data_IF_230070925456
#
_entry.id   IF_230070925456
#
_cell.length_a   1.000
_cell.length_b   1.000
_cell.length_c   1.000
_cell.angle_alpha   90.00
_cell.angle_beta   90.00
_cell.angle_gamma   90.00
#
_symmetry.space_group_name_H-M   'P 1'
#
loop_
_entity.id
_entity.type
_entity.pdbx_description
1 polymer ?
#
# COMPACT_ATOMS: atom_id res chain seq x y z
N UNK A 1 -44.11 -16.54 3.38
CA UNK A 1 -43.83 -16.25 2.04
C UNK A 1 -42.97 -14.87 2.57
N UNK A 2 -42.08 -14.81 3.07
CA UNK A 2 -40.89 -13.93 3.34
C UNK A 2 -39.95 -14.75 4.29
N UNK A 3 -39.28 -15.75 3.61
CA UNK A 3 -38.64 -16.53 4.73
C UNK A 3 -36.80 -16.85 3.92
N UNK A 4 -36.70 -15.57 3.08
CA UNK A 4 -35.78 -15.71 2.29
C UNK A 4 -34.47 -14.73 2.59
N UNK A 5 -34.80 -13.31 3.95
CA UNK A 5 -33.41 -12.57 4.16
C UNK A 5 -32.72 -12.47 4.64
N UNK A 6 -32.84 -13.87 5.66
CA UNK A 6 -31.39 -14.03 6.44
C UNK A 6 -30.34 -15.03 5.91
N UNK A 7 -29.07 -14.08 5.61
CA UNK A 7 -27.84 -14.25 4.95
C UNK A 7 -27.46 -15.36 5.37
N UNK A 8 -26.61 -16.36 4.93
CA UNK A 8 -26.16 -17.63 5.57
C UNK A 8 -25.21 -16.86 7.02
N UNK A 9 -24.66 -15.82 7.40
CA UNK A 9 -24.49 -15.57 8.96
C UNK A 9 -25.43 -15.86 9.67
N UNK A 10 -26.76 -15.64 10.32
CA UNK A 10 -27.45 -15.95 10.79
C UNK A 10 -28.04 -17.80 11.15
N UNK A 11 -27.71 -18.36 10.15
CA UNK A 11 -28.11 -19.77 10.25
C UNK A 11 -26.61 -20.80 10.86
N UNK A 12 -25.83 -20.14 11.19
CA UNK A 12 -24.72 -20.54 12.07
C UNK A 12 -24.15 -20.42 12.74
N UNK A 13 -25.10 -20.06 13.66
CA UNK A 13 -24.73 -19.37 14.98
C UNK A 13 -24.49 -20.47 16.43
N UNK A 14 -24.93 -21.32 15.83
CA UNK A 14 -24.37 -22.94 16.44
C UNK A 14 -23.52 -23.90 16.27
N UNK A 15 -23.03 -23.46 14.99
CA UNK A 15 -21.53 -24.58 14.65
C UNK A 15 -20.59 -23.91 15.29
N UNK A 16 -19.70 -25.61 15.60
CA UNK A 16 -18.33 -25.28 16.37
C UNK A 16 -17.37 -25.02 14.96
N UNK A 17 -17.02 -23.73 15.43
CA UNK A 17 -15.77 -23.63 14.31
C UNK A 17 -13.99 -24.43 14.77
N UNK A 18 -13.52 -25.77 14.51
CA UNK A 18 -12.54 -25.94 13.90
C UNK A 18 -11.30 -25.53 13.61
N UNK A 19 -10.60 -24.93 13.61
CA UNK A 19 -9.50 -24.33 13.21
C UNK A 19 -8.08 -25.48 13.31
N UNK A 20 -7.43 -25.94 11.95
CA UNK A 20 -6.94 -26.93 11.84
C UNK A 20 -5.53 -26.39 11.83
N UNK A 21 -4.62 -26.12 12.58
CA UNK A 21 -3.38 -25.14 12.40
C UNK A 21 -1.93 -26.39 11.94
N UNK A 22 -1.82 -26.41 10.74
CA UNK A 22 -0.78 -26.78 10.23
C UNK A 22 0.70 -26.55 10.20
N UNK A 23 1.27 -27.53 11.09
CA UNK A 23 2.37 -26.77 11.71
C UNK A 23 3.97 -27.56 10.73
N UNK A 24 4.85 -26.72 10.33
CA UNK A 24 5.52 -27.08 9.24
C UNK A 24 6.44 -28.19 9.92
N UNK A 25 6.80 -29.18 9.29
CA UNK A 25 7.42 -30.56 9.41
C UNK A 25 6.88 -31.35 10.77
N UNK A 26 5.35 -30.69 12.06
CA UNK A 26 5.48 -31.44 13.00
C UNK A 26 3.82 -31.82 13.09
N UNK A 27 3.20 -31.99 12.17
CA UNK A 27 1.70 -32.30 11.87
C UNK A 27 0.53 -30.99 11.82
N UNK A 28 -0.22 -31.42 12.71
CA UNK A 28 -1.28 -30.37 12.48
C UNK A 28 -1.83 -30.90 14.45
N UNK A 29 -2.26 -29.06 14.65
CA UNK A 29 -3.26 -28.96 15.59
C UNK A 29 -4.84 -28.56 15.68
N UNK A 30 -5.58 -29.24 16.05
CA UNK A 30 -6.76 -29.07 15.66
C UNK A 30 -6.99 -27.85 17.38
N UNK A 31 -7.75 -26.50 17.35
CA UNK A 31 -8.29 -25.60 17.90
C UNK A 31 -10.01 -25.21 17.39
N UNK A 32 -10.97 -26.03 18.83
CA UNK A 32 -12.03 -25.32 18.67
C UNK A 32 -12.11 -24.15 19.36
N UNK A 33 -12.84 -23.09 18.34
CA UNK A 33 -13.27 -21.85 18.44
C UNK A 33 -14.45 -21.97 19.23
N UNK A 34 -14.98 -21.69 20.13
CA UNK A 34 -15.99 -21.14 21.15
C UNK A 34 -16.85 -19.84 20.66
N UNK A 35 -15.88 -19.33 19.95
CA UNK A 35 -16.49 -17.68 19.66
C UNK A 35 -16.60 -17.66 18.37
N UNK A 36 -16.90 -18.27 17.14
CA UNK A 36 -16.55 -18.03 15.80
C UNK A 36 -16.90 -16.72 15.37
N UNK A 37 -18.41 -16.31 15.46
CA UNK A 37 -18.58 -15.33 14.60
C UNK A 37 -17.96 -14.12 15.14
N UNK A 38 -17.17 -13.84 16.42
CA UNK A 38 -16.26 -12.61 16.96
C UNK A 38 -14.77 -13.37 16.63
N UNK A 39 -14.29 -13.88 16.41
CA UNK A 39 -13.20 -14.39 16.18
C UNK A 39 -12.24 -13.62 15.60
N UNK A 40 -11.14 -12.54 15.96
CA UNK A 40 -10.26 -11.74 15.87
C UNK A 40 -8.88 -11.81 15.46
N UNK A 41 -8.18 -11.23 14.47
CA UNK A 41 -7.52 -11.80 13.77
C UNK A 41 -5.81 -12.43 15.00
N UNK A 42 -6.32 -11.59 16.18
CA UNK A 42 -5.13 -11.52 17.34
C UNK A 42 -5.61 -12.83 17.67
N UNK A 43 -6.62 -13.11 18.07
CA UNK A 43 -6.72 -14.25 18.84
C UNK A 43 -6.17 -15.57 18.49
N UNK A 44 -6.38 -15.89 16.92
CA UNK A 44 -5.57 -16.65 16.48
C UNK A 44 -4.23 -16.89 16.02
N UNK A 45 -3.74 -15.50 15.89
CA UNK A 45 -2.20 -15.40 16.16
C UNK A 45 -2.03 -15.57 17.62
N UNK A 46 -2.62 -15.61 18.61
CA UNK A 46 -2.14 -15.93 20.38
C UNK A 46 -2.23 -17.51 20.28
N UNK A 47 -3.51 -17.92 19.87
CA UNK A 47 -3.08 -19.54 19.49
C UNK A 47 -1.84 -19.95 18.56
N UNK A 48 -1.80 -19.64 17.64
CA UNK A 48 -0.43 -19.77 17.10
C UNK A 48 0.45 -19.79 17.69
N UNK A 49 0.96 -18.62 18.33
CA UNK A 49 2.01 -18.34 19.38
C UNK A 49 1.94 -19.79 20.38
N UNK A 50 1.36 -20.05 21.07
CA UNK A 50 1.20 -21.06 22.21
C UNK A 50 1.51 -22.58 21.32
N UNK A 51 1.24 -22.90 19.96
CA UNK A 51 1.11 -24.07 18.94
C UNK A 51 3.04 -23.84 18.67
N UNK A 52 3.07 -23.23 18.24
CA UNK A 52 4.63 -22.68 17.36
C UNK A 52 5.47 -21.24 18.69
N UNK A 53 5.66 -21.70 20.16
CA UNK A 53 6.33 -20.74 20.91
C UNK A 53 7.76 -20.49 20.15
N UNK A 54 8.44 -21.13 19.56
CA UNK A 54 9.87 -20.92 18.82
C UNK A 54 9.66 -19.90 17.79
N UNK A 55 8.49 -19.48 16.62
CA UNK A 55 8.57 -18.73 16.05
C UNK A 55 7.16 -17.48 15.88
N UNK A 56 8.01 -16.37 16.09
CA UNK A 56 7.15 -15.14 15.77
C UNK A 56 6.24 -15.59 14.56
N UNK A 57 4.85 -15.25 14.90
CA UNK A 57 3.75 -16.13 13.45
C UNK A 57 3.04 -14.37 13.51
N UNK A 58 3.14 -13.62 12.10
CA UNK A 58 2.50 -12.79 12.29
C UNK A 58 1.52 -12.75 11.25
N UNK A 59 1.58 -13.68 10.54
CA UNK A 59 0.35 -13.88 9.48
C UNK A 59 0.12 -15.32 9.29
N UNK A 60 -1.40 -15.70 8.81
CA UNK A 60 -0.91 -17.27 8.71
C UNK A 60 -1.71 -17.56 7.23
N UNK A 61 -1.70 -18.73 6.31
CA UNK A 61 -2.35 -19.04 5.07
C UNK A 61 -3.84 -19.74 5.44
N UNK A 62 -4.37 -19.46 4.53
CA UNK A 62 -5.12 -20.60 4.02
C UNK A 62 -5.32 -21.14 2.36
N UNK A 63 -6.05 -21.97 2.43
CA UNK A 63 -6.14 -23.07 0.86
C UNK A 63 -7.66 -22.52 0.83
N UNK A 64 -7.70 -21.08 -0.57
CA UNK A 64 -8.70 -21.50 -0.95
C UNK A 64 -9.44 -22.31 -2.54
N UNK A 65 -10.52 -22.16 -2.62
CA UNK A 65 -11.16 -23.03 -3.23
C UNK A 65 -10.08 -23.70 -4.79
N UNK A 66 -9.32 -22.78 -5.58
CA UNK A 66 -8.55 -23.33 -6.47
C UNK A 66 -6.97 -23.63 -6.32
N UNK A 67 -6.32 -24.13 -4.54
CA UNK A 67 -5.76 -24.78 -4.40
C UNK A 67 -4.78 -23.28 -4.09
N UNK A 68 -5.03 -22.18 -4.10
CA UNK A 68 -3.78 -21.09 -3.92
C UNK A 68 -3.58 -20.71 -2.12
N UNK A 69 -2.67 -20.78 -1.62
CA UNK A 69 -2.32 -19.78 -0.84
C UNK A 69 -2.17 -18.79 -0.33
N UNK A 70 -4.04 -17.92 0.11
CA UNK A 70 -4.55 -16.89 0.40
C UNK A 70 -3.36 -16.58 1.73
N UNK A 71 -3.20 -15.44 2.19
CA UNK A 71 -2.30 -14.85 3.59
C UNK A 71 -3.44 -13.89 3.87
N UNK A 72 -3.81 -14.58 5.70
CA UNK A 72 -4.38 -13.27 6.26
C UNK A 72 -3.45 -12.61 7.06
N UNK A 73 -3.85 -11.58 7.01
CA UNK A 73 -3.13 -10.07 8.16
C UNK A 73 -3.75 -9.19 8.56
N UNK A 74 -5.22 -9.28 8.47
CA UNK A 74 -6.14 -8.67 9.58
C UNK A 74 -7.47 -9.19 9.74
N UNK A 75 -8.25 -8.49 10.57
CA UNK A 75 -9.58 -9.08 11.13
C UNK A 75 -10.66 -8.57 9.38
N UNK A 76 -10.24 -7.91 8.69
CA UNK A 76 -10.93 -7.40 7.44
C UNK A 76 -10.60 -9.36 6.20
N UNK A 77 -9.35 -9.71 6.39
CA UNK A 77 -9.10 -10.50 5.45
C UNK A 77 -9.25 -11.87 6.02
N UNK A 78 -9.54 -12.06 7.68
CA UNK A 78 -10.12 -12.86 8.42
C UNK A 78 -11.73 -13.13 8.42
N UNK A 79 -12.11 -12.06 7.97
CA UNK A 79 -13.73 -12.16 7.79
C UNK A 79 -13.88 -13.00 6.47
N UNK A 80 -13.30 -12.79 5.15
CA UNK A 80 -13.41 -13.09 4.06
C UNK A 80 -12.92 -14.53 3.85
N UNK A 81 -11.88 -15.04 4.41
CA UNK A 81 -11.41 -16.12 4.93
C UNK A 81 -12.74 -17.36 5.92
N UNK A 82 -13.04 -16.69 6.69
CA UNK A 82 -14.32 -17.25 7.40
C UNK A 82 -15.56 -16.91 6.36
N UNK A 83 -15.94 -16.39 5.72
CA UNK A 83 -17.26 -16.32 5.07
C UNK A 83 -16.73 -17.34 3.67
N UNK A 84 -15.61 -17.43 3.04
CA UNK A 84 -15.23 -18.77 2.02
C UNK A 84 -15.91 -19.83 3.17
N UNK A 85 -15.34 -19.96 3.93
CA UNK A 85 -15.58 -21.54 4.51
C UNK A 85 -16.58 -21.90 5.26
N UNK A 86 -17.43 -20.99 5.77
CA UNK A 86 -18.75 -21.11 6.11
C UNK A 86 -19.79 -21.43 4.28
N UNK A 87 -19.18 -20.31 3.46
CA UNK A 87 -19.61 -21.55 1.96
C UNK A 87 -19.33 -22.38 1.62
N UNK A 88 -18.07 -23.25 1.80
CA UNK A 88 -17.94 -24.37 1.82
C UNK A 88 -18.44 -25.40 2.52
N UNK A 89 -18.51 -25.38 3.93
CA UNK A 89 -19.11 -25.63 4.66
C UNK A 89 -20.74 -25.62 4.56
N UNK A 90 -21.65 -24.93 3.51
CA UNK A 90 -22.90 -24.99 3.26
C UNK A 90 -22.79 -26.18 2.33
N UNK A 91 -21.87 -26.15 1.46
CA UNK A 91 -22.09 -26.77 0.08
C UNK A 91 -21.87 -28.42 0.48
N UNK A 92 -20.75 -28.58 1.33
CA UNK A 92 -20.11 -30.10 1.74
C UNK A 92 -21.53 -30.68 2.68
N UNK A 93 -22.24 -29.40 3.61
CA UNK A 93 -23.35 -30.41 4.08
C UNK A 93 -24.40 -30.95 3.09
N UNK A 94 -24.86 -29.86 2.08
CA UNK A 94 -25.70 -29.71 1.07
C UNK A 94 -25.72 -31.42 0.37
N UNK A 95 -24.40 -31.56 0.04
CA UNK A 95 -23.80 -33.01 -0.45
C UNK A 95 -23.43 -34.29 0.24
N UNK A 96 -23.91 -33.70 1.92
CA UNK A 96 -23.82 -34.78 2.69
C UNK A 96 -22.25 -35.55 2.50
N UNK A 97 -20.94 -34.36 2.75
CA UNK A 97 -19.98 -34.82 2.70
C UNK A 97 -19.73 -34.26 4.03
N UNK A 98 -18.39 -34.87 4.72
CA UNK A 98 -17.64 -34.84 5.93
C UNK A 98 -17.35 -33.10 5.96
N UNK A 99 -17.92 -32.65 7.19
CA UNK A 99 -16.99 -31.17 7.28
C UNK A 99 -15.77 -30.99 7.64
N UNK A 100 -14.91 -30.74 7.26
CA UNK A 100 -13.65 -30.60 7.06
C UNK A 100 -12.96 -29.29 7.97
N UNK A 101 -11.86 -29.29 8.94
CA UNK A 101 -12.12 -28.65 9.64
C UNK A 101 -10.90 -27.23 8.84
N UNK A 102 -11.00 -25.72 9.23
CA UNK A 102 -10.20 -24.87 8.29
C UNK A 102 -9.29 -24.91 8.64
N UNK A 103 -8.38 -25.45 7.83
CA UNK A 103 -6.88 -25.53 7.37
C UNK A 103 -5.88 -24.31 7.39
N UNK A 104 -5.50 -24.20 8.31
CA UNK A 104 -4.36 -22.69 8.62
C UNK A 104 -2.62 -23.12 8.57
N UNK A 105 -2.02 -22.25 8.04
CA UNK A 105 -0.66 -22.43 7.65
C UNK A 105 0.09 -21.11 8.12
N UNK A 106 0.63 -21.47 9.13
CA UNK A 106 1.46 -20.37 9.86
C UNK A 106 2.44 -19.75 9.08
N UNK A 107 2.71 -18.78 8.72
CA UNK A 107 3.83 -18.48 8.54
C UNK A 107 4.88 -17.69 9.38
N UNK A 108 6.08 -19.13 9.72
CA UNK A 108 6.80 -18.77 10.55
C UNK A 108 8.01 -18.08 9.97
N UNK A 109 8.21 -16.53 10.33
CA UNK A 109 9.67 -16.34 10.28
C UNK A 109 10.60 -17.08 10.53
N UNK A 110 11.84 -17.97 10.09
CA UNK A 110 12.71 -18.88 10.55
C UNK A 110 13.67 -17.81 11.66
N UNK A 111 14.17 -18.52 12.84
CA UNK A 111 15.01 -17.54 13.74
C UNK A 111 16.40 -17.59 13.08
N UNK A 112 16.98 -16.07 13.47
CA UNK A 112 18.48 -15.74 12.69
C UNK A 112 19.27 -16.57 12.18
N UNK A 113 19.45 -18.27 12.72
CA UNK A 113 20.39 -18.94 12.62
C UNK A 113 20.57 -19.81 11.47
N UNK A 114 19.53 -19.72 10.42
CA UNK A 114 19.48 -21.29 9.22
C UNK A 114 19.00 -20.47 8.30
N UNK A 115 19.58 -19.87 7.43
CA UNK A 115 19.62 -18.75 5.83
C UNK A 115 20.49 -19.50 5.34
N UNK A 116 20.94 -20.47 4.51
CA UNK A 116 21.73 -20.54 3.54
C UNK A 116 21.20 -21.93 2.71
N UNK A 117 20.58 -22.26 1.38
CA UNK A 117 21.08 -22.89 0.69
C UNK A 117 20.11 -22.47 -0.41
N UNK A 118 20.02 -22.04 -1.79
CA UNK A 118 19.65 -21.97 -3.23
C UNK A 118 19.01 -20.30 -2.83
N UNK A 119 19.28 -19.59 -3.53
CA UNK A 119 19.99 -19.72 -5.27
C UNK A 119 19.82 -18.46 -6.19
N UNK A 120 20.78 -17.47 -5.91
CA UNK A 120 20.99 -16.55 -6.97
C UNK A 120 22.63 -15.89 -6.01
N UNK A 121 23.74 -15.95 -6.84
CA UNK A 121 25.23 -15.96 -6.54
C UNK A 121 25.14 -14.61 -7.87
N UNK A 122 25.66 -13.32 -7.16
CA UNK A 122 26.58 -12.57 -7.60
C UNK A 122 28.12 -12.37 -6.80
N UNK A 123 28.96 -12.42 -7.72
CA UNK A 123 29.96 -12.84 -6.63
C UNK A 123 31.36 -11.60 -6.86
N UNK A 124 31.29 -10.86 -5.99
CA UNK A 124 32.33 -9.80 -5.31
C UNK A 124 32.93 -9.52 -4.50
N UNK A 125 34.29 -10.98 -4.60
CA UNK A 125 34.99 -10.59 -2.99
C UNK A 125 36.63 -10.41 -4.58
N UNK A 126 36.76 -9.11 -3.91
CA UNK A 126 38.76 -9.31 -4.38
C UNK A 126 38.94 -9.43 -3.17
N UNK A 127 40.03 -10.40 -3.06
CA UNK A 127 40.81 -10.96 -1.75
C UNK A 127 42.66 -10.32 -2.59
N UNK A 128 43.33 -10.48 -1.33
CA UNK A 128 44.70 -9.96 -1.62
C UNK A 128 45.75 -10.55 -2.12
N UNK A 129 46.30 -11.05 -3.10
CA UNK A 129 47.14 -11.47 -3.70
C UNK A 129 48.49 -10.56 -3.85
N UNK A 130 49.72 -10.92 -3.25
CA UNK A 130 51.17 -10.75 -3.07
C UNK A 130 52.11 -10.36 -4.05
N UNK A 131 52.82 -9.37 -4.69
CA UNK A 131 53.99 -9.33 -5.13
C UNK A 131 54.35 -10.19 -6.17
N UNK A 132 54.39 -9.12 -7.98
CA UNK A 132 56.14 -8.62 -8.15
C UNK A 132 55.56 -7.90 -9.57
N UNK A 133 56.48 -7.24 -9.83
CA UNK A 133 56.60 -6.37 -10.66
C UNK A 133 56.77 -6.18 -11.71
N UNK A 134 57.41 -5.15 -13.12
CA UNK A 134 56.01 -3.68 -13.50
C UNK A 134 56.03 -4.02 -14.61
N UNK A 135 55.26 -3.38 -15.28
CA UNK A 135 55.47 -3.13 -17.02
C UNK A 135 53.58 -1.89 -17.22
N UNK A 136 53.77 -0.79 -17.61
CA UNK A 136 53.33 0.60 -17.95
C UNK A 136 52.67 0.34 -18.79
N UNK A 137 50.99 0.93 -19.18
CA UNK A 137 50.42 1.66 -19.88
C UNK A 137 49.01 1.85 -19.72
N UNK A 138 48.96 3.40 -19.33
CA UNK A 138 47.86 4.14 -19.79
C UNK A 138 46.48 3.78 -19.11
N UNK A 139 45.48 4.26 -18.22
CA UNK A 139 44.78 5.55 -17.46
C UNK A 139 43.31 5.51 -18.13
N UNK A 140 42.16 5.22 -17.12
CA UNK A 140 41.38 6.36 -17.04
C UNK A 140 40.03 5.76 -15.91
N UNK A 141 39.80 7.00 -15.15
CA UNK A 141 39.27 6.86 -13.92
C UNK A 141 38.54 6.50 -12.91
N UNK A 142 39.01 5.28 -12.04
CA UNK A 142 38.20 4.80 -11.15
C UNK A 142 37.78 5.45 -10.31
N UNK A 143 37.58 6.62 -10.05
CA UNK A 143 37.73 7.45 -9.27
C UNK A 143 35.61 7.79 -8.82
N UNK A 144 34.82 7.30 -9.85
CA UNK A 144 33.36 7.68 -9.76
C UNK A 144 32.61 6.84 -8.84
N UNK A 145 33.51 5.74 -8.81
CA UNK A 145 32.52 3.82 -7.64
C UNK A 145 33.13 4.48 -6.07
N UNK A 146 33.97 5.01 -5.73
CA UNK A 146 34.47 5.62 -4.50
C UNK A 146 33.62 6.57 -3.66
N UNK A 147 33.54 7.70 -4.85
CA UNK A 147 32.69 9.02 -4.47
C UNK A 147 31.06 8.25 -3.66
N UNK A 148 30.50 7.56 -4.46
CA UNK A 148 29.14 6.84 -4.23
C UNK A 148 29.09 6.33 -2.80
N UNK A 149 30.38 5.45 -2.35
CA UNK A 149 30.05 5.11 -1.14
C UNK A 149 30.42 5.55 0.14
N UNK A 150 30.36 7.27 -0.36
CA UNK A 150 31.45 8.03 0.88
C UNK A 150 29.88 8.63 1.16
N UNK A 151 28.99 9.41 0.12
CA UNK A 151 27.59 9.93 0.13
C UNK A 151 27.09 9.03 0.36
N UNK A 152 26.95 7.51 0.23
CA UNK A 152 26.07 6.48 0.50
C UNK A 152 26.45 6.07 2.41
N UNK A 153 27.10 6.52 3.13
CA UNK A 153 27.79 6.54 4.13
C UNK A 153 27.45 7.44 5.25
N UNK A 154 27.48 8.80 3.97
CA UNK A 154 26.47 10.45 4.83
C UNK A 154 25.36 10.22 4.68
N UNK A 155 24.65 9.56 4.32
CA UNK A 155 23.22 9.03 3.87
C UNK A 155 22.83 8.54 4.64
N UNK A 156 23.42 7.19 5.40
CA UNK A 156 23.23 6.52 5.88
C UNK A 156 23.79 6.94 7.42
N UNK A 157 24.52 7.87 7.56
CA UNK A 157 24.61 8.37 8.66
C UNK A 157 23.91 10.03 9.41
N UNK A 158 23.67 10.32 8.41
CA UNK A 158 22.67 11.13 8.34
C UNK A 158 20.93 11.14 8.65
N UNK A 159 20.34 10.24 8.13
CA UNK A 159 19.63 8.91 9.17
C UNK A 159 19.81 9.17 10.43
N UNK A 160 19.82 9.72 11.27
CA UNK A 160 19.72 9.85 13.02
C UNK A 160 18.14 9.08 13.36
N UNK A 161 17.66 8.25 12.43
CA UNK A 161 16.92 7.38 13.00
C UNK A 161 17.24 5.94 13.84
N UNK A 162 16.95 6.02 14.83
CA UNK A 162 17.15 4.71 15.47
C UNK A 162 15.72 3.99 16.31
N UNK A 163 15.77 2.75 16.17
CA UNK A 163 14.31 2.68 16.83
C UNK A 163 14.56 3.10 18.41
N UNK A 164 15.48 3.15 19.10
CA UNK A 164 15.19 3.89 20.57
C UNK A 164 15.14 5.00 20.72
N UNK A 165 15.29 6.18 19.44
CA UNK A 165 14.76 7.75 19.40
C UNK A 165 13.34 7.30 19.15
N UNK A 166 12.41 6.38 18.66
CA UNK A 166 11.75 6.58 18.54
C UNK A 166 10.51 6.22 19.40
N UNK A 167 9.45 7.11 20.10
CA UNK A 167 8.31 7.09 20.74
C UNK A 167 7.24 6.63 19.95
N UNK A 168 6.41 5.79 20.00
CA UNK A 168 5.31 4.99 19.04
C UNK A 168 4.23 5.54 19.62
N UNK A 169 3.10 6.07 19.00
CA UNK A 169 2.08 6.65 19.52
C UNK A 169 0.70 5.91 18.66
N UNK A 170 -0.25 6.32 18.16
CA UNK A 170 -1.48 5.98 17.83
C UNK A 170 -1.10 5.58 16.25
N UNK A 171 -1.90 4.56 16.30
CA UNK A 171 -1.92 3.99 15.14
C UNK A 171 -2.64 4.67 13.58
N UNK A 172 -2.13 5.06 12.72
CA UNK A 172 -2.63 6.16 11.76
C UNK A 172 -3.61 5.23 10.23
N UNK A 173 -3.27 4.09 10.35
CA UNK A 173 -3.66 3.21 9.36
C UNK A 173 -2.81 1.58 8.90
N UNK A 174 -3.40 0.92 8.60
CA UNK A 174 -2.98 -0.09 8.13
C UNK A 174 -3.29 -0.10 6.40
N UNK A 175 -1.96 -1.03 5.93
CA UNK A 175 -2.07 -0.51 4.50
C UNK A 175 -1.31 -2.29 3.96
N UNK A 176 -1.64 -2.68 2.61
CA UNK A 176 -0.67 -3.68 2.06
C UNK A 176 0.98 -3.82 2.30
N UNK A 177 1.73 -2.59 2.84
CA UNK A 177 3.07 -2.87 2.96
C UNK A 177 2.79 -2.40 5.33
N UNK A 178 2.09 -3.03 5.25
CA UNK A 178 1.87 -3.14 6.70
C UNK A 178 1.60 -2.19 7.81
N UNK A 179 2.18 -1.90 8.74
CA UNK A 179 1.11 -0.30 9.93
C UNK A 179 1.97 1.22 9.86
N UNK A 180 1.07 2.30 10.17
CA UNK A 180 1.37 3.03 9.88
C UNK A 180 1.13 4.07 11.56
N UNK A 181 2.40 4.49 11.98
CA UNK A 181 2.36 4.87 13.48
C UNK A 181 2.28 6.56 13.14
N UNK A 182 1.88 6.75 14.24
CA UNK A 182 1.96 8.59 14.25
C UNK A 182 3.44 7.87 15.50
N UNK A 183 4.32 8.78 15.52
CA UNK A 183 5.64 9.15 16.61
C UNK A 183 6.30 10.15 16.75
N UNK A 184 7.10 10.14 17.49
CA UNK A 184 8.09 11.11 18.23
C UNK A 184 9.01 11.01 18.20
N UNK A 185 9.85 11.71 17.21
CA UNK A 185 11.52 11.56 17.63
C UNK A 185 11.90 12.12 18.83
N UNK A 186 12.21 11.74 19.42
CA UNK A 186 13.40 11.77 20.99
C UNK A 186 13.90 13.29 20.85
N UNK A 187 15.26 12.87 19.93
CA UNK A 187 15.66 14.16 19.82
C UNK A 187 15.27 14.89 18.73
N UNK A 188 14.77 15.20 18.37
CA UNK A 188 14.25 15.88 17.12
C UNK A 188 13.24 16.74 17.73
N UNK A 189 11.98 16.18 18.82
CA UNK A 189 10.93 16.81 18.95
C UNK A 189 9.80 16.87 17.69
N UNK A 190 10.33 16.19 16.63
CA UNK A 190 9.60 15.77 15.79
C UNK A 190 8.47 15.24 16.22
N UNK A 191 7.10 15.20 15.37
CA UNK A 191 6.10 14.33 15.00
C UNK A 191 6.55 13.71 13.74
N UNK A 192 6.38 12.37 13.75
CA UNK A 192 6.84 11.41 12.80
C UNK A 192 5.56 10.86 12.12
N UNK A 193 5.50 10.25 11.04
CA UNK A 193 4.58 8.88 10.61
C UNK A 193 5.55 8.04 10.42
N UNK A 194 5.70 6.31 11.50
CA UNK A 194 6.32 5.02 10.84
C UNK A 194 5.64 4.53 10.13
N UNK A 195 5.75 4.07 8.73
CA UNK A 195 5.53 2.85 8.57
C UNK A 195 6.36 1.39 8.44
N UNK A 196 5.91 0.66 9.58
CA UNK A 196 6.52 -0.67 9.49
C UNK A 196 6.05 -2.06 9.10
N UNK A 197 6.83 -1.89 8.36
CA UNK A 197 6.97 -3.62 7.16
C UNK A 197 7.54 -4.93 7.24
N UNK A 198 6.71 -5.79 7.54
CA UNK A 198 6.91 -7.10 8.24
C UNK A 198 7.80 -7.51 7.32
N UNK A 199 9.35 -7.87 7.13
CA UNK A 199 9.69 -8.90 5.66
C UNK A 199 10.68 -9.64 6.90
N UNK A 200 10.74 -10.75 5.67
CA UNK A 200 11.59 -11.93 5.81
C UNK A 200 12.85 -11.57 4.80
N UNK A 201 14.10 -10.42 5.94
CA UNK A 201 14.81 -9.87 4.74
C UNK A 201 15.76 -10.79 5.21
N UNK A 202 16.60 -11.05 3.91
CA UNK A 202 17.98 -11.46 4.31
C UNK A 202 19.13 -10.17 4.29
N UNK A 203 20.50 -10.21 4.38
CA UNK A 203 21.30 -8.70 4.71
C UNK A 203 21.48 -8.13 2.79
N UNK A 204 21.42 -9.15 1.80
CA UNK A 204 21.63 -8.48 0.68
C UNK A 204 20.11 -7.64 0.52
N UNK A 205 19.03 -8.37 0.81
CA UNK A 205 17.83 -7.72 0.06
C UNK A 205 17.85 -6.27 1.15
N UNK A 206 18.18 -6.43 2.34
CA UNK A 206 18.18 -5.07 3.41
C UNK A 206 19.42 -3.68 2.39
N UNK A 207 20.14 -4.31 2.14
CA UNK A 207 21.11 -3.40 1.05
C UNK A 207 20.27 -2.82 0.06
N UNK A 208 19.83 -4.28 -0.69
CA UNK A 208 19.09 -3.54 -1.91
C UNK A 208 18.04 -2.53 -1.57
N UNK A 209 17.24 -2.46 -0.55
CA UNK A 209 16.07 -1.82 -0.19
C UNK A 209 16.52 -0.39 0.08
N UNK A 210 17.69 -0.10 1.38
CA UNK A 210 18.36 1.20 1.46
C UNK A 210 19.02 1.67 0.73
N UNK A 211 19.12 0.89 -0.40
CA UNK A 211 20.00 1.55 -1.82
C UNK A 211 18.74 2.30 -2.87
N UNK A 212 17.31 1.42 -2.63
CA UNK A 212 16.19 1.79 -3.25
C UNK A 212 15.40 2.84 -2.52
N UNK A 213 15.69 2.98 -1.19
CA UNK A 213 15.03 4.11 -0.44
C UNK A 213 16.13 5.23 -0.34
N UNK A 214 17.14 5.33 -1.05
CA UNK A 214 18.16 6.36 -1.23
C UNK A 214 17.83 7.37 -2.37
N UNK A 215 16.30 6.99 -3.15
CA UNK A 215 15.99 7.83 -4.02
C UNK A 215 14.55 8.62 -3.53
N UNK A 216 14.44 8.50 -2.17
CA UNK A 216 13.17 9.62 -1.58
C UNK A 216 13.86 10.09 -0.86
N UNK A 217 15.26 9.83 -0.19
CA UNK A 217 16.01 11.15 0.64
C UNK A 217 16.65 11.97 -0.03
N UNK A 218 16.65 11.97 -1.81
CA UNK A 218 16.97 12.99 -2.90
C UNK A 218 15.18 13.45 -3.25
N UNK A 219 14.53 12.84 -2.94
CA UNK A 219 13.15 14.01 -3.17
C UNK A 219 13.22 15.34 -2.18
N UNK A 220 13.17 16.22 -2.57
CA UNK A 220 13.37 17.76 -2.18
C UNK A 220 11.83 18.17 -3.01
N UNK A 221 10.80 18.11 -2.60
CA UNK A 221 9.52 19.04 -3.06
C UNK A 221 8.26 18.63 -1.94
N UNK A 222 8.03 20.51 -2.12
CA UNK A 222 6.51 20.73 -1.52
C UNK A 222 5.60 19.68 -1.52
N UNK A 223 5.55 19.09 -3.09
CA UNK A 223 4.36 18.03 -3.55
C UNK A 223 4.91 16.62 -3.03
N UNK A 224 6.00 16.51 -2.22
CA UNK A 224 6.30 14.89 -1.97
C UNK A 224 6.61 14.83 -0.42
N UNK A 225 6.33 13.66 -0.24
CA UNK A 225 5.78 13.86 1.59
C UNK A 225 7.64 13.50 1.81
N UNK A 226 7.78 14.57 3.04
CA UNK A 226 9.51 14.31 3.16
C UNK A 226 9.54 12.68 4.05
N UNK A 227 10.63 12.67 3.63
CA UNK A 227 11.75 11.57 3.74
C UNK A 227 12.91 11.71 5.51
N UNK A 228 12.79 10.76 6.11
CA UNK A 228 13.59 11.37 7.18
C UNK A 228 14.64 10.33 7.56
N UNK A 229 14.09 9.03 6.96
CA UNK A 229 15.26 7.96 7.32
C UNK A 229 14.13 6.58 7.34
N UNK A 230 15.32 5.82 7.12
CA UNK A 230 14.66 4.08 7.41
C UNK A 230 15.29 3.22 8.64
N UNK A 231 15.07 2.59 8.99
CA UNK A 231 15.92 1.42 10.16
C UNK A 231 15.42 0.02 10.44
N UNK A 232 16.53 -0.68 10.78
CA UNK A 232 15.85 -2.42 10.99
C UNK A 232 15.81 -2.47 11.76
N UNK A 233 14.77 -3.17 12.49
CA UNK A 233 14.27 -3.95 13.64
C UNK A 233 14.15 -5.40 13.12
N UNK A 234 15.04 -6.31 13.70
CA UNK A 234 14.57 -8.13 13.65
C UNK A 234 14.51 -8.04 12.17
N UNK A 235 12.80 -8.74 11.89
CA UNK A 235 12.26 -9.13 10.45
C UNK A 235 11.20 -7.72 10.08
N UNK A 236 11.78 -6.54 10.19
CA UNK A 236 10.94 -5.11 10.29
C UNK A 236 11.74 -3.98 9.54
N UNK A 237 11.24 -3.50 8.44
CA UNK A 237 11.71 -2.36 8.45
C UNK A 237 11.00 -1.19 8.70
N UNK A 238 10.87 0.07 9.08
CA UNK A 238 10.66 1.42 9.51
C UNK A 238 10.74 2.26 8.92
N UNK A 239 10.06 2.95 7.96
CA UNK A 239 10.34 4.41 7.11
C UNK A 239 9.47 5.56 7.82
N UNK A 240 10.83 6.33 7.73
CA UNK A 240 10.09 7.15 9.14
C UNK A 240 9.90 8.70 7.88
N UNK A 241 8.57 8.83 8.02
CA UNK A 241 8.20 10.40 7.22
C UNK A 241 7.69 11.43 7.53
N UNK A 242 7.25 12.78 7.06
CA UNK A 242 6.58 13.55 7.97
C UNK A 242 5.16 13.53 8.17
N UNK A 243 4.74 13.56 9.50
CA UNK A 243 3.36 13.61 9.67
C UNK A 243 2.40 14.20 8.90
N UNK A 244 1.51 14.00 8.36
CA UNK A 244 0.63 15.27 7.43
C UNK A 244 -0.85 14.87 8.76
N UNK A 245 -1.45 15.67 9.14
CA UNK A 245 -2.07 15.72 10.31
C UNK A 245 -3.90 15.86 9.65
N UNK A 246 -3.99 15.69 8.33
CA UNK A 246 -5.27 15.30 7.54
C UNK A 246 -5.19 14.24 7.39
N UNK A 247 -4.30 13.52 7.30
CA UNK A 247 -4.51 12.15 6.92
C UNK A 247 -4.49 12.46 5.11
N UNK A 248 -5.03 10.73 4.73
CA UNK A 248 -4.82 10.68 2.99
C UNK A 248 -6.43 11.31 2.98
N UNK A 249 -6.76 11.22 1.45
CA UNK A 249 -7.66 11.78 1.03
C UNK A 249 -8.49 11.14 0.83
N UNK A 250 -8.64 9.14 0.71
CA UNK A 250 -9.65 8.38 0.77
C UNK A 250 -10.58 8.32 2.47
N UNK A 251 -10.29 9.11 3.29
CA UNK A 251 -10.56 9.30 4.30
C UNK A 251 -11.99 10.12 4.51
N UNK A 252 -11.99 10.97 2.99
CA UNK A 252 -12.58 12.02 3.20
C UNK A 252 -13.83 11.57 2.38
N UNK A 253 -15.19 12.43 2.12
CA UNK A 253 -16.01 12.32 1.18
C UNK A 253 -16.01 13.10 0.42
N UNK A 254 -16.96 13.46 -0.45
CA UNK A 254 -17.36 13.77 -1.78
C UNK A 254 -16.21 15.24 -1.57
N UNK A 255 -15.41 15.79 -1.78
CA UNK A 255 -14.64 17.00 -2.30
C UNK A 255 -15.32 18.18 -3.06
N UNK A 256 -15.53 19.46 -2.86
CA UNK A 256 -15.92 20.37 -3.64
C UNK A 256 -15.07 20.64 -4.53
N UNK A 257 -15.34 21.07 -6.14
CA UNK A 257 -14.68 21.08 -6.77
C UNK A 257 -13.25 22.02 -7.19
N UNK A 258 -14.09 23.13 -5.85
CA UNK A 258 -13.07 24.58 -6.09
C UNK A 258 -11.77 23.99 -5.02
N UNK A 259 -12.05 23.10 -3.92
CA UNK A 259 -11.02 22.30 -2.97
C UNK A 259 -10.11 21.38 -3.99
N UNK A 260 -10.89 20.13 -4.68
CA UNK A 260 -10.16 19.50 -5.97
C UNK A 260 -9.12 19.96 -6.78
N UNK A 261 -9.73 21.20 -7.00
CA UNK A 261 -8.55 21.85 -8.22
C UNK A 261 -7.48 22.51 -7.19
N UNK A 262 -7.16 22.58 -6.39
CA UNK A 262 -5.66 23.22 -5.77
C UNK A 262 -5.48 21.90 -5.09
N UNK A 263 -5.98 20.82 -5.10
CA UNK A 263 -5.30 19.84 -4.83
C UNK A 263 -4.74 18.91 -5.86
N UNK A 264 -5.29 19.04 -6.97
CA UNK A 264 -5.11 18.92 -8.40
C UNK A 264 -3.85 19.35 -9.00
N UNK A 265 -3.71 20.36 -8.71
CA UNK A 265 -2.59 21.49 -9.05
C UNK A 265 -1.36 21.12 -8.04
N UNK A 266 -1.64 20.45 -7.00
CA UNK A 266 -0.48 19.76 -5.83
C UNK A 266 -0.29 18.69 -6.67
N UNK A 267 -0.92 17.63 -6.87
CA UNK A 267 -0.93 16.31 -7.38
C UNK A 267 0.27 16.25 -8.27
N UNK A 268 -0.63 16.94 -9.43
CA UNK A 268 0.62 16.93 -10.92
C UNK A 268 1.67 17.39 -10.82
N UNK A 269 2.03 19.07 -10.40
CA UNK A 269 3.18 19.13 -9.33
C UNK A 269 4.43 18.20 -9.04
N UNK A 270 3.36 17.56 -7.83
CA UNK A 270 4.19 16.18 -7.58
C UNK A 270 4.86 14.98 -8.62
N UNK A 271 3.72 14.90 -9.85
CA UNK A 271 3.82 14.21 -10.61
C UNK A 271 4.83 14.64 -11.37
N UNK A 272 5.33 15.73 -11.69
CA UNK A 272 5.63 16.23 -12.82
C UNK A 272 7.14 16.63 -12.21
N UNK A 273 7.18 16.69 -10.65
CA UNK A 273 8.82 16.40 -9.92
C UNK A 273 8.56 15.43 -10.15
N UNK A 274 8.19 13.84 -9.77
CA UNK A 274 8.89 12.35 -9.81
C UNK A 274 9.27 11.81 -11.64
N UNK A 275 8.67 12.80 -12.39
CA UNK A 275 9.28 12.68 -14.01
C UNK A 275 10.08 13.07 -14.24
N UNK A 276 10.82 14.48 -13.56
CA UNK A 276 11.79 15.12 -14.06
C UNK A 276 12.95 14.44 -13.52
N UNK A 277 12.57 13.59 -12.58
CA UNK A 277 13.38 12.56 -11.80
C UNK A 277 13.70 11.06 -12.63
N UNK A 278 12.67 10.75 -13.46
CA UNK A 278 12.60 9.66 -14.42
C UNK A 278 11.96 8.68 -13.16
N UNK A 279 11.74 8.98 -12.11
CA UNK A 279 10.35 7.56 -10.77
C UNK A 279 9.14 7.82 -11.53
N UNK A 280 8.46 7.06 -11.68
CA UNK A 280 7.35 6.65 -11.82
C UNK A 280 6.48 6.57 -10.75
N UNK A 281 5.48 7.18 -10.53
CA UNK A 281 4.51 6.67 -9.07
C UNK A 281 3.76 5.50 -8.99
N UNK A 282 3.67 4.88 -9.81
CA UNK A 282 2.63 3.44 -9.84
C UNK A 282 1.65 2.96 -9.02
N UNK A 283 1.36 3.77 -8.20
CA UNK A 283 0.13 3.81 -7.18
C UNK A 283 -0.57 4.92 -7.21
N UNK A 284 -0.52 5.42 -7.85
CA UNK A 284 -1.71 7.33 -7.67
C UNK A 284 -2.91 6.80 -7.30
N UNK A 285 -3.27 6.92 -5.87
CA UNK A 285 -4.95 6.84 -5.28
C UNK A 285 -5.16 7.92 -4.38
N UNK A 286 -6.62 8.00 -3.89
CA UNK A 286 -6.88 8.90 -2.76
C UNK A 286 -5.88 8.69 -1.31
N UNK A 287 -5.43 7.63 -1.11
CA UNK A 287 -4.79 6.75 0.37
C UNK A 287 -3.59 7.37 0.28
N UNK A 288 -2.82 7.54 -1.20
CA UNK A 288 -1.74 7.89 -1.13
C UNK A 288 -1.34 9.44 -1.56
N UNK A 289 -2.44 10.14 -0.86
CA UNK A 289 -2.69 11.61 -1.12
C UNK A 289 -2.65 12.33 0.39
N UNK A 290 -1.80 13.18 0.27
CA UNK A 290 -1.68 13.51 2.17
C UNK A 290 -2.10 14.87 2.19
N UNK A 291 -2.65 14.96 3.14
CA UNK A 291 -3.02 16.61 3.40
C UNK A 291 -2.74 16.92 4.79
N UNK A 292 -2.57 18.05 5.30
CA UNK A 292 -2.41 18.73 6.37
C UNK A 292 -3.13 19.82 6.73
N UNK A 293 -3.43 20.33 7.89
CA UNK A 293 -3.89 21.72 8.21
C UNK A 293 -2.93 23.14 7.88
N UNK A 294 -1.63 22.89 7.58
CA UNK A 294 -1.56 23.96 6.87
C UNK A 294 -1.87 24.58 5.70
N UNK A 295 -2.62 23.04 4.74
CA UNK A 295 -2.92 23.19 3.46
C UNK A 295 -2.25 22.54 2.69
N UNK A 296 -1.46 21.86 3.10
CA UNK A 296 -0.71 21.18 1.64
C UNK A 296 -0.80 19.89 1.44
N UNK A 297 -0.20 19.49 0.35
CA UNK A 297 -0.80 18.29 -0.14
C UNK A 297 0.15 17.69 -0.77
N UNK A 298 0.48 16.59 -0.56
CA UNK A 298 1.63 15.65 -1.26
C UNK A 298 1.62 14.01 -1.42
N UNK A 299 2.40 13.46 -2.14
CA UNK A 299 2.17 12.40 -2.85
C UNK A 299 3.10 11.46 -1.37
N UNK A 300 2.83 9.95 -1.51
CA UNK A 300 3.76 9.29 -0.99
C UNK A 300 3.18 7.85 -1.10
N UNK A 301 4.48 7.36 -0.79
CA UNK A 301 4.21 5.48 -1.27
C UNK A 301 4.30 5.27 -2.88
N UNK A 302 5.47 6.11 -3.30
CA UNK A 302 5.76 6.26 -4.58
C UNK A 302 6.95 5.36 -4.79
N UNK A 303 6.92 4.82 -6.56
CA UNK A 303 7.52 4.29 -7.55
C UNK A 303 8.30 2.92 -6.33
N UNK A 304 9.86 3.46 -5.42
CA UNK A 304 10.42 2.68 -4.88
C UNK A 304 10.04 1.49 -3.45
N UNK A 305 9.35 2.57 -2.56
CA UNK A 305 8.22 1.69 -2.05
C UNK A 305 7.38 1.21 -2.04
N UNK A 306 6.95 1.24 -3.26
CA UNK A 306 5.32 0.35 -3.54
C UNK A 306 6.60 -0.68 -4.40
N UNK A 307 7.41 -0.42 -4.93
CA UNK A 307 7.74 -1.79 -5.82
C UNK A 307 8.67 -2.28 -4.53
N UNK A 308 9.02 -2.30 -3.63
CA UNK A 308 9.58 -3.14 -1.90
C UNK A 308 8.13 -3.53 -1.59
N UNK A 309 6.85 -2.82 -1.44
CA UNK A 309 5.65 -4.11 -0.65
C UNK A 309 5.50 -4.60 -2.09
N UNK A 310 4.98 -4.51 -3.39
CA UNK A 310 4.91 -5.79 -4.34
C UNK A 310 6.25 -6.25 -4.23
N UNK A 311 7.47 -6.24 -4.00
CA UNK A 311 8.07 -7.44 -4.26
C UNK A 311 7.92 -8.59 -3.21
N UNK A 312 7.14 -7.90 -2.09
CA UNK A 312 7.42 -8.54 -0.82
C UNK A 312 6.03 -9.26 -0.92
N UNK A 313 5.13 -8.39 -0.96
CA UNK A 313 3.85 -8.94 -0.87
C UNK A 313 3.22 -9.59 -2.33
N UNK A 314 4.22 -10.71 -3.37
CA UNK A 314 4.11 -11.38 -4.53
C UNK A 314 2.64 -11.74 -4.58
N UNK A 315 1.52 -11.88 -3.60
CA UNK A 315 0.77 -12.41 -3.37
C UNK A 315 -1.04 -11.70 -3.55
N UNK A 316 -0.51 -10.19 -3.55
CA UNK A 316 -2.11 -9.58 -3.91
C UNK A 316 -2.75 -8.95 -4.80
N UNK A 317 -3.65 -9.71 -5.24
CA UNK A 317 -4.58 -8.86 -6.06
C UNK A 317 -5.51 -7.66 -6.33
N UNK A 318 -5.59 -7.31 -4.55
CA UNK A 318 -6.83 -6.23 -4.37
C UNK A 318 -6.07 -5.00 -4.33
N UNK A 319 -5.31 -4.57 -5.30
CA UNK A 319 -4.66 -3.21 -5.20
C UNK A 319 -5.03 -2.47 -6.71
N UNK A 320 -5.50 -3.13 -7.55
CA UNK A 320 -5.31 -2.68 -9.00
C UNK A 320 -6.37 -1.94 -9.55
N UNK A 321 -7.55 -1.34 -8.53
CA UNK A 321 -8.85 -0.29 -9.18
C UNK A 321 -8.12 0.56 -9.97
N UNK A 322 -6.96 1.50 -9.28
CA UNK A 322 -6.74 2.06 -10.01
C UNK A 322 -5.63 2.14 -11.39
N UNK A 323 -5.50 0.88 -11.59
CA UNK A 323 -4.38 0.43 -12.53
C UNK A 323 -5.07 0.80 -14.07
N UNK A 324 -3.90 1.16 -14.62
CA UNK A 324 -4.53 2.03 -16.14
C UNK A 324 -4.44 0.65 -17.01
N UNK A 325 -5.13 0.94 -18.12
CA UNK A 325 -5.52 -0.99 -18.53
C UNK A 325 -4.59 -1.35 -19.47
N UNK A 326 -3.41 -0.25 -20.01
CA UNK A 326 -2.38 -1.07 -20.76
C UNK A 326 -1.35 -1.34 -19.48
N UNK A 327 -1.71 -1.28 -17.98
CA UNK A 327 -0.84 -1.91 -17.16
C UNK A 327 -1.63 -2.84 -16.64
N UNK A 328 -2.84 -3.91 -16.92
CA UNK A 328 -3.73 -4.43 -16.78
C UNK A 328 -3.50 -5.60 -18.05
N UNK A 329 -3.33 -4.83 -18.68
CA UNK A 329 -2.91 -6.13 -20.43
C UNK A 329 -1.34 -6.35 -20.41
N UNK A 330 -0.68 -5.60 -19.10
CA UNK A 330 0.78 -6.12 -19.31
C UNK A 330 1.60 -5.70 -20.30
N UNK A 331 1.14 -4.32 -21.36
CA UNK A 331 1.51 -3.67 -22.26
C UNK A 331 2.63 -2.54 -21.68
N UNK A 332 3.50 -2.17 -21.98
CA UNK A 332 4.16 -0.70 -21.78
C UNK A 332 3.81 0.30 -21.65
N UNK A 333 4.35 0.42 -20.04
CA UNK A 333 3.54 1.56 -19.41
C UNK A 333 4.97 2.33 -19.03
N UNK A 334 4.19 4.00 -18.61
CA UNK A 334 4.59 5.20 -18.27
C UNK A 334 4.13 5.95 -17.61
N UNK A 335 4.25 7.46 -17.46
CA UNK A 335 3.98 8.44 -16.86
C UNK A 335 2.18 8.72 -17.23
N UNK A 336 2.12 8.43 -18.55
CA UNK A 336 0.68 8.10 -18.36
C UNK A 336 -0.55 7.36 -17.89
N UNK A 337 0.05 5.88 -17.30
CA UNK A 337 -0.46 5.16 -17.01
C UNK A 337 -0.75 5.80 -15.10
N UNK A 338 0.44 6.62 -14.57
CA UNK A 338 -0.38 7.56 -12.96
C UNK A 338 -0.86 8.51 -13.59
N UNK A 339 -1.03 8.98 -14.73
CA UNK A 339 -2.41 10.24 -15.37
C UNK A 339 -3.47 9.56 -15.51
N UNK A 340 -3.61 8.01 -15.61
CA UNK A 340 -4.90 7.10 -15.71
C UNK A 340 -5.35 7.39 -14.33
N UNK A 341 -4.58 6.80 -13.63
CA UNK A 341 -4.60 6.58 -11.90
C UNK A 341 -5.45 7.70 -11.41
N UNK A 342 -4.78 9.03 -11.10
CA UNK A 342 -4.90 10.51 -11.21
C UNK A 342 -6.34 10.41 -11.93
N UNK A 343 -6.95 10.63 -12.83
CA UNK A 343 -8.47 10.76 -13.34
C UNK A 343 -9.37 9.79 -12.48
N UNK A 344 -9.39 8.36 -12.49
CA UNK A 344 -9.77 7.79 -11.64
C UNK A 344 -10.08 8.41 -9.97
N UNK A 345 -8.96 8.71 -9.63
CA UNK A 345 -9.03 9.20 -7.96
C UNK A 345 -9.71 10.48 -8.08
N UNK A 346 -9.59 11.62 -8.49
CA UNK A 346 -9.84 12.97 -8.36
C UNK A 346 -11.76 12.57 -9.00
N UNK A 347 -11.90 11.74 -10.00
CA UNK A 347 -13.67 11.20 -10.22
C UNK A 347 -14.30 10.31 -9.25
N UNK A 348 -13.46 10.00 -8.25
CA UNK A 348 -14.07 9.00 -6.98
C UNK A 348 -14.13 10.43 -6.16
N UNK A 349 -12.97 11.38 -5.92
CA UNK A 349 -13.10 12.20 -4.96
C UNK A 349 -14.27 13.34 -4.95
N UNK A 350 -14.40 13.48 -6.30
CA UNK A 350 -15.79 14.19 -6.84
C UNK A 350 -17.02 14.19 -6.14
N UNK A 351 -17.02 12.27 -6.29
CA UNK A 351 -18.18 11.49 -6.73
C UNK A 351 -18.60 11.32 -5.48
N UNK A 352 -17.72 11.29 -4.16
CA UNK A 352 -17.70 10.64 -2.80
C UNK A 352 -17.85 9.19 -3.24
N UNK A 353 -17.38 8.39 -4.20
CA UNK A 353 -17.57 6.89 -4.30
C UNK A 353 -16.93 6.84 -5.58
N UNK A 354 -16.40 5.14 -5.45
CA UNK A 354 -15.51 4.68 -6.77
C UNK A 354 -16.10 5.07 -7.98
N UNK A 355 -16.13 4.76 -9.27
CA UNK A 355 -16.51 5.71 -10.40
C UNK A 355 -17.10 4.19 -11.35
N UNK A 356 -16.31 3.49 -11.05
CA UNK A 356 -17.22 1.99 -11.39
C UNK A 356 -17.89 1.37 -10.73
N UNK A 357 -18.42 0.54 -11.37
CA UNK A 357 -19.53 -0.26 -10.71
C UNK A 357 -19.19 -0.80 -9.65
N UNK A 358 -19.22 -0.83 -8.30
CA UNK A 358 -19.17 -1.24 -7.16
C UNK A 358 -20.71 -2.11 -6.96
N UNK A 359 -20.90 -3.10 -7.53
CA UNK A 359 -22.42 -3.99 -7.23
C UNK A 359 -22.01 -3.97 -5.84
N UNK A 360 -23.34 -2.94 -5.36
CA UNK A 360 -23.98 -2.91 -3.67
C UNK A 360 -24.67 -4.51 -3.34
N UNK A 361 -24.00 -4.52 -2.11
CA UNK A 361 -24.15 -5.86 -1.08
C UNK A 361 -24.91 -6.86 -1.15
N UNK A 362 -25.91 -5.99 -1.84
CA UNK A 362 -27.13 -7.13 -2.42
C UNK A 362 -27.22 -7.74 -3.74
N UNK A 363 -26.18 -6.86 -4.78
CA UNK A 363 -26.05 -8.09 -5.56
C UNK A 363 -24.79 -8.30 -5.99
N UNK A 364 -23.92 -9.42 -5.83
CA UNK A 364 -22.63 -10.00 -5.97
C UNK A 364 -21.49 -8.59 -6.09
N UNK A 365 -20.84 -8.04 -5.40
CA UNK A 365 -19.54 -7.14 -5.63
C UNK A 365 -18.59 -7.76 -6.89
N UNK A 366 -18.32 -7.15 -7.82
CA UNK A 366 -17.61 -7.09 -9.02
C UNK A 366 -15.98 -8.03 -8.17
N UNK A 367 -16.02 -9.20 -8.71
CA UNK A 367 -14.39 -9.70 -8.15
C UNK A 367 -13.43 -8.67 -8.59
N UNK A 368 -12.14 -8.92 -7.67
CA UNK A 368 -11.45 -8.29 -8.57
C UNK A 368 -11.02 -8.35 -10.07
N UNK A 369 -10.99 -9.65 -10.75
CA UNK A 369 -10.61 -9.92 -11.81
C UNK A 369 -11.67 -9.13 -12.71
N UNK A 370 -12.99 -9.14 -12.26
CA UNK A 370 -14.36 -8.79 -13.55
C UNK A 370 -13.87 -7.16 -13.58
N UNK A 371 -13.49 -6.45 -12.25
CA UNK A 371 -13.33 -4.97 -12.19
C UNK A 371 -11.70 -4.95 -12.89
N UNK A 372 -10.84 -5.55 -13.63
CA UNK A 372 -10.09 -5.47 -14.05
C UNK A 372 -10.28 -5.33 -15.75
N UNK A 373 -11.30 -6.32 -16.01
CA UNK A 373 -11.61 -6.75 -17.37
C UNK A 373 -12.47 -5.19 -17.56
N UNK A 374 -13.57 -4.73 -16.89
CA UNK A 374 -14.13 -3.71 -17.11
C UNK A 374 -13.56 -2.25 -17.28
N UNK A 375 -12.35 -2.50 -16.37
CA UNK A 375 -11.27 -1.39 -16.66
C UNK A 375 -10.34 -1.31 -18.32
N UNK A 376 -10.07 -2.74 -18.85
CA UNK A 376 -9.68 -2.94 -20.09
C UNK A 376 -10.99 -2.77 -21.29
N UNK A 377 -11.86 -3.17 -21.00
CA UNK A 377 -12.85 -3.24 -22.48
C UNK A 377 -13.87 -2.82 -22.13
N UNK A 378 -14.31 -2.08 -20.96
CA UNK A 378 -16.03 -1.21 -21.17
C UNK A 378 -15.18 0.29 -21.45
N UNK A 379 -16.02 1.08 -21.70
CA UNK A 379 -16.15 2.68 -21.55
C UNK A 379 -15.46 3.29 -20.85
N UNK A 380 -14.50 4.42 -20.58
CA UNK A 380 -14.25 4.82 -19.52
C UNK A 380 -15.37 5.73 -17.97
N UNK A 381 -15.92 5.60 -17.29
CA UNK A 381 -16.45 6.06 -16.35
C UNK A 381 -16.66 7.70 -16.68
N UNK A 382 -17.99 8.40 -16.56
CA UNK A 382 -17.99 9.78 -17.15
C UNK A 382 -18.59 10.47 -15.95
N UNK A 383 -18.45 11.58 -15.38
CA UNK A 383 -18.95 12.25 -14.57
C UNK A 383 -20.22 12.45 -14.87
N UNK A 384 -21.48 12.87 -14.10
CA UNK A 384 -22.50 13.34 -14.39
C UNK A 384 -22.52 14.54 -14.98
N UNK A 385 -23.68 14.85 -15.58
CA UNK A 385 -24.12 16.01 -16.87
C UNK A 385 -24.75 16.99 -16.22
N UNK A 386 -24.11 18.38 -15.80
CA UNK A 386 -24.24 19.28 -15.22
C UNK A 386 -24.40 19.62 -13.64
N UNK A 387 -23.64 18.82 -13.03
CA UNK A 387 -22.79 18.60 -11.60
C UNK A 387 -21.53 19.71 -11.29
N UNK A 388 -20.89 19.08 -12.66
CA UNK A 388 -19.36 20.00 -12.51
C UNK A 388 -19.26 20.48 -13.35
N UNK A 389 -18.04 21.50 -13.32
CA UNK A 389 -17.36 22.46 -14.35
C UNK A 389 -16.98 22.04 -16.03
N UNK A 390 -17.29 22.29 -16.88
CA UNK A 390 -16.53 22.16 -17.93
C UNK A 390 -15.00 21.80 -17.74
N UNK A 391 -14.52 22.93 -17.67
CA UNK A 391 -13.17 22.61 -17.49
C UNK A 391 -12.35 21.22 -16.52
N UNK A 392 -13.36 20.79 -15.51
CA UNK A 392 -13.38 19.67 -14.47
C UNK A 392 -13.53 18.54 -15.15
N UNK A 393 -14.95 18.46 -15.86
CA UNK A 393 -14.57 17.03 -16.66
C UNK A 393 -14.14 17.21 -17.72
N UNK A 394 -13.94 17.98 -18.78
CA UNK A 394 -12.75 17.59 -19.55
C UNK A 394 -11.28 17.31 -18.80
N UNK A 395 -11.01 17.72 -18.06
CA UNK A 395 -9.50 17.06 -17.26
C UNK A 395 -9.70 15.92 -16.95
N UNK A 396 -11.05 15.68 -16.57
CA UNK A 396 -10.89 13.87 -16.05
C UNK A 396 -10.80 13.38 -17.30
N UNK A 397 -12.05 13.69 -18.47
CA UNK A 397 -12.15 12.87 -19.54
C UNK A 397 -10.39 12.82 -20.38
N UNK A 398 -9.80 13.68 -20.38
CA UNK A 398 -8.43 13.83 -21.02
C UNK A 398 -7.63 12.48 -20.24
N UNK A 399 -7.38 13.02 -18.77
CA UNK A 399 -6.81 11.91 -18.02
C UNK A 399 -7.24 10.06 -17.90
N UNK A 400 -8.42 9.98 -18.00
CA UNK A 400 -9.49 8.35 -18.58
C UNK A 400 -9.35 8.28 -19.91
N UNK A 401 -8.17 8.73 -20.78
CA UNK A 401 -8.12 7.79 -21.84
C UNK A 401 -7.84 6.72 -21.90
N UNK A 402 -8.47 5.65 -22.53
CA UNK A 402 -7.88 4.60 -22.88
C UNK A 402 -6.59 4.10 -23.25
N UNK A 403 -6.01 5.11 -24.70
CA UNK A 403 -4.87 4.98 -25.29
C UNK A 403 -4.08 5.80 -24.10
N UNK A 404 -2.92 5.30 -24.07
CA UNK A 404 -1.66 5.80 -22.96
C UNK A 404 -1.00 7.43 -23.53
N UNK A 405 -1.24 6.81 -25.21
CA UNK A 405 -0.33 8.03 -26.39
C UNK A 405 -1.18 9.43 -25.72
N UNK A 406 -2.65 9.34 -26.11
CA UNK A 406 -3.76 10.27 -26.31
C UNK A 406 -3.92 10.57 -24.85
N UNK A 407 -3.58 9.97 -23.37
CA UNK A 407 -3.35 10.58 -22.27
C UNK A 407 -2.19 11.77 -22.09
N UNK A 408 -2.49 13.09 -21.40
CA UNK A 408 -1.31 14.00 -21.55
C UNK A 408 -0.71 13.37 -20.82
N UNK A 409 0.75 14.07 -20.64
CA UNK A 409 1.55 14.03 -19.64
C UNK A 409 1.48 14.87 -18.43
N UNK A 410 1.99 14.89 -17.32
CA UNK A 410 1.54 16.08 -16.15
C UNK A 410 2.24 17.46 -16.36
N UNK A 411 3.36 17.27 -17.65
CA UNK A 411 3.57 19.19 -17.72
C UNK A 411 2.47 19.48 -18.69
N UNK A 412 1.86 18.96 -19.62
CA UNK A 412 1.38 18.98 -20.34
C UNK A 412 -0.40 19.42 -19.53
N UNK A 413 -0.53 18.77 -18.72
CA UNK A 413 -1.64 18.59 -17.83
C UNK A 413 -1.71 20.35 -16.99
N UNK A 414 -0.09 20.87 -16.61
CA UNK A 414 0.22 21.67 -15.94
C UNK A 414 -0.96 23.18 -16.89
N UNK A 415 -1.20 23.05 -18.34
CA UNK A 415 -1.56 23.94 -19.25
C UNK A 415 -3.13 24.22 -19.22
N UNK A 416 -3.53 22.97 -19.14
CA UNK A 416 -4.71 22.42 -18.91
C UNK A 416 -5.76 23.34 -17.96
N UNK A 417 -6.74 24.06 -18.62
CA UNK A 417 -8.08 25.32 -18.15
C UNK A 417 -7.79 24.89 -16.76
N UNK A 418 -8.39 23.71 -16.16
CA UNK A 418 -8.58 23.44 -14.99
C UNK A 418 -7.77 23.57 -14.45
N UNK A 419 -6.53 23.37 -14.55
CA UNK A 419 -5.16 23.37 -13.42
C UNK A 419 -4.68 24.92 -13.29
N UNK A 420 -4.91 25.69 -13.99
CA UNK A 420 -4.68 26.73 -15.00
C UNK A 420 -5.53 27.27 -13.61
N UNK A 421 -6.78 27.30 -13.75
CA UNK A 421 -8.00 27.98 -12.86
C UNK A 421 -7.66 27.80 -11.17
N UNK A 422 -6.81 26.73 -11.02
CA UNK A 422 -6.81 26.98 -9.40
C UNK A 422 -5.59 26.94 -9.29
N UNK A 423 -4.83 27.44 -9.89
CA UNK A 423 -3.12 27.20 -9.74
C UNK A 423 -2.95 29.06 -8.94
N UNK A 424 -3.75 29.31 -8.11
CA UNK A 424 -3.48 30.68 -7.63
C UNK A 424 -2.70 30.54 -6.30
N UNK A 425 -1.71 29.48 -5.74
CA UNK A 425 -0.92 29.49 -4.89
C UNK A 425 -1.93 29.33 -3.14
N UNK A 426 -3.31 29.42 -3.38
CA UNK A 426 -4.26 29.57 -2.10
C UNK A 426 -4.29 28.62 -1.05
N UNK A 427 -2.90 27.76 -0.79
CA UNK A 427 -3.08 27.36 0.21
C UNK A 427 -4.53 26.68 1.38
N UNK A 428 -4.55 28.20 1.64
CA UNK A 428 -5.87 28.47 3.03
C UNK A 428 -7.12 28.07 2.53
N UNK A 429 -7.61 27.68 1.17
CA UNK A 429 -8.91 27.26 0.72
C UNK A 429 -8.74 25.57 1.03
N UNK A 430 -7.35 24.74 1.36
CA UNK A 430 -7.25 23.56 1.66
C UNK A 430 -7.19 22.99 2.70
N UNK A 431 -6.19 24.62 3.63
CA UNK A 431 -6.62 24.44 4.69
C UNK A 431 -7.63 24.69 5.81
N UNK A 432 -8.64 25.85 5.31
CA UNK A 432 -9.82 25.44 5.81
C UNK A 432 -10.87 24.60 5.57
N UNK A 433 -10.64 23.60 4.82
CA UNK A 433 -11.56 22.41 4.54
C UNK A 433 -11.16 21.46 4.98
N UNK A 434 -9.82 21.19 5.18
CA UNK A 434 -9.36 20.40 5.76
C UNK A 434 -9.47 20.21 7.65
N UNK A 435 -9.49 21.48 8.39
CA UNK A 435 -9.74 22.16 9.10
C UNK A 435 -10.85 21.50 9.57
N UNK A 436 -12.05 21.81 8.83
CA UNK A 436 -13.55 21.52 8.96
C UNK A 436 -13.86 20.36 9.19
N UNK A 437 -13.61 19.54 8.44
CA UNK A 437 -13.35 18.22 8.04
C UNK A 437 -13.39 17.26 9.41
N UNK A 438 -11.86 17.97 9.63
CA UNK A 438 -11.33 16.57 11.04
C UNK A 438 -12.37 17.23 12.08
N UNK A 439 -12.70 18.79 12.03
CA UNK A 439 -13.61 19.06 13.51
C UNK A 439 -14.98 18.31 13.23
N UNK A 440 -15.44 18.30 12.46
CA UNK A 440 -16.81 18.00 11.93
C UNK A 440 -16.71 15.85 12.29
N UNK A 441 -15.52 15.34 12.08
CA UNK A 441 -15.52 13.81 12.39
C UNK A 441 -14.93 13.53 13.48
N UNK A 442 -14.24 15.18 14.07
CA UNK A 442 -14.51 14.96 15.61
C UNK A 442 -15.86 15.05 16.66
N UNK A 443 -16.48 15.84 16.07
CA UNK A 443 -17.97 16.07 16.32
C UNK A 443 -18.71 14.45 16.67
N UNK A 444 -18.45 13.72 15.47
CA UNK A 444 -19.14 12.63 15.07
C UNK A 444 -18.71 11.14 16.11
N UNK A 445 -17.45 11.49 16.17
CA UNK A 445 -17.39 10.53 17.28
C UNK A 445 -17.09 10.49 18.64
N UNK A 446 -17.70 11.47 19.19
CA UNK A 446 -18.08 12.00 20.70
C UNK A 446 -17.21 12.47 21.52
N UNK A 447 -17.15 12.71 22.39
CA UNK A 447 -15.86 13.05 23.22
C UNK A 447 -14.97 11.46 23.64
N UNK A 448 -14.11 11.34 24.04
CA UNK A 448 -13.11 10.23 24.42
C UNK A 448 -13.35 9.66 25.41
#
# INVERSE_FOLDING_TARGET
MLWLALGPFCAMENQVLVIRIKIPNSGAVDWTVHSGPQLLFRDVLDVIGQVLPEATTTAFEYEDEDGDRITVRSDEEMKAMLSYYYSTVMEQQVNGQLIEPLQIFPRACKPPGERNIHGLKVNTRAGPSQHTSPVVSDSLPSNSLKKSSAELRKILANGQMNEQDIRYRDTLGHGNGGTVYKAHHVPSGKILAVKVILLDITLELQKQIMSELEILYKCDSSYIIGFYGAFFVENRISICTEFMDGGSLDVYRKIPEHVLGRIAVAVVKGLTYLWSLKILHRDVKPSNMLVNTGGQVKLCDFGVSTQLVNSIAKTYVGTNAYMAPERISGEQYGIHSDVWSLGISFMELALGRFPYPQIQKNQGSLMPLQLLQCIVDEDSPVLPLGEFSEPFVHFITQCMRKQPKERPAPEELMGHPFIVQFNDGNSTVVSMWVCRALEERRSQQGPP
#
